data_IF_181312583232
#
_entry.id   IF_181312583232
#
_cell.length_a   1.000
_cell.length_b   1.000
_cell.length_c   1.000
_cell.angle_alpha   90.00
_cell.angle_beta   90.00
_cell.angle_gamma   90.00
#
_symmetry.space_group_name_H-M   'P 1'
#
loop_
_entity.id
_entity.type
_entity.pdbx_description
1 polymer ?
#
# COMPACT_ATOMS: atom_id res chain seq x y z
N UNK A 1 -12.34 -22.61 -3.88
CA UNK A 1 -12.96 -21.20 -2.89
C UNK A 1 -12.09 -21.07 -1.62
N UNK A 2 -10.86 -19.85 -1.65
CA UNK A 2 -10.45 -19.89 -0.36
C UNK A 2 -10.95 -19.51 0.43
N UNK A 3 -11.00 -19.71 1.49
CA UNK A 3 -11.69 -19.76 2.77
C UNK A 3 -11.43 -18.57 3.50
N UNK A 4 -10.20 -17.86 3.71
CA UNK A 4 -9.52 -16.05 3.33
C UNK A 4 -10.64 -15.92 2.92
N UNK A 5 -11.03 -15.62 2.00
CA UNK A 5 -11.56 -15.13 0.73
C UNK A 5 -12.86 -14.89 2.12
N UNK A 6 -13.75 -15.60 2.10
CA UNK A 6 -15.27 -15.78 2.63
C UNK A 6 -15.36 -14.77 3.76
N UNK A 7 -13.63 -15.14 4.65
CA UNK A 7 -13.46 -14.28 6.34
C UNK A 7 -13.38 -13.26 5.40
N UNK A 8 -12.33 -12.42 5.00
CA UNK A 8 -11.94 -11.37 4.16
C UNK A 8 -13.32 -10.20 4.35
N UNK A 9 -14.15 -11.16 3.31
CA UNK A 9 -15.26 -10.40 3.09
C UNK A 9 -16.47 -10.50 4.39
N UNK A 10 -16.76 -11.47 5.41
CA UNK A 10 -17.42 -11.06 6.29
C UNK A 10 -17.00 -9.93 7.43
N UNK A 11 -15.75 -10.01 7.39
CA UNK A 11 -14.52 -8.91 8.38
C UNK A 11 -15.08 -7.31 7.31
N UNK A 12 -15.18 -7.25 6.33
CA UNK A 12 -15.45 -6.06 5.73
C UNK A 12 -16.86 -5.44 6.17
N UNK A 13 -17.96 -6.47 5.89
CA UNK A 13 -18.84 -5.86 6.15
C UNK A 13 -19.22 -6.10 7.86
N UNK A 14 -18.47 -6.31 9.08
CA UNK A 14 -18.63 -6.41 10.22
C UNK A 14 -18.07 -5.13 10.31
N UNK A 15 -16.82 -5.04 10.43
CA UNK A 15 -16.53 -3.96 10.72
C UNK A 15 -16.91 -2.31 10.88
N UNK A 16 -17.38 -1.70 10.15
CA UNK A 16 -18.39 -0.53 9.87
C UNK A 16 -18.85 -0.16 11.25
N UNK A 17 -19.79 -1.43 11.78
CA UNK A 17 -20.28 -2.02 13.02
C UNK A 17 -19.78 -1.69 14.53
N UNK A 18 -18.83 -2.18 14.14
CA UNK A 18 -17.60 -2.23 15.72
C UNK A 18 -17.84 -1.21 16.43
N UNK A 19 -17.87 -1.33 17.69
CA UNK A 19 -17.86 0.30 18.34
C UNK A 19 -16.68 0.52 18.57
N UNK A 20 -15.45 -0.25 18.73
CA UNK A 20 -13.96 0.09 19.21
C UNK A 20 -12.80 0.11 17.58
N UNK A 21 -13.72 0.03 16.59
CA UNK A 21 -13.38 0.28 15.18
C UNK A 21 -12.15 1.17 14.95
N UNK A 22 -10.97 1.93 14.47
CA UNK A 22 -10.47 2.90 13.86
C UNK A 22 -11.16 3.68 13.60
N UNK A 23 -11.30 5.44 13.32
CA UNK A 23 -11.80 6.33 12.77
C UNK A 23 -10.85 7.24 12.23
N UNK A 24 -9.99 6.36 11.30
CA UNK A 24 -8.96 7.31 10.55
C UNK A 24 -9.74 7.79 9.54
N UNK A 25 -9.15 9.06 8.70
CA UNK A 25 -9.28 10.12 7.63
C UNK A 25 -9.97 8.43 6.74
N UNK A 26 -8.78 7.82 6.26
CA UNK A 26 -8.35 6.78 5.24
C UNK A 26 -9.74 5.57 5.27
N UNK A 27 -10.33 5.55 6.32
CA UNK A 27 -11.17 4.74 6.79
C UNK A 27 -12.81 5.48 6.23
N UNK A 28 -12.44 6.63 7.22
CA UNK A 28 -13.99 7.21 6.76
C UNK A 28 -14.42 7.54 5.39
N UNK A 29 -13.59 7.91 4.77
CA UNK A 29 -13.35 7.79 2.60
C UNK A 29 -13.54 6.68 1.87
N UNK A 30 -13.27 5.16 2.60
CA UNK A 30 -13.41 3.96 1.53
C UNK A 30 -14.66 3.58 2.12
N UNK A 31 -14.94 3.35 3.45
CA UNK A 31 -15.89 2.83 4.56
C UNK A 31 -15.70 1.79 4.29
N UNK A 32 -14.69 1.02 4.50
CA UNK A 32 -14.10 -0.77 4.47
C UNK A 32 -15.09 -1.14 3.01
N UNK A 33 -15.67 -0.14 2.35
CA UNK A 33 -15.98 -0.83 0.55
C UNK A 33 -14.86 -0.89 -0.22
N UNK A 34 -15.18 -1.92 -1.13
CA UNK A 34 -14.19 -2.35 -2.17
C UNK A 34 -14.77 -1.75 -3.57
N UNK A 35 -14.18 -1.55 -4.41
CA UNK A 35 -14.64 -1.00 -5.67
C UNK A 35 -15.09 -2.90 -6.31
N UNK A 36 -15.11 -2.62 -7.98
CA UNK A 36 -15.67 -3.06 -8.03
C UNK A 36 -14.83 -4.73 -8.70
N UNK A 37 -15.44 -5.67 -8.73
CA UNK A 37 -14.47 -7.29 -9.00
C UNK A 37 -13.91 -6.54 -9.93
N UNK A 38 -12.47 -7.20 -10.42
CA UNK A 38 -12.42 -7.29 -11.94
C UNK A 38 -12.38 -8.78 -12.26
N UNK A 39 -12.70 -8.97 -13.43
CA UNK A 39 -12.97 -10.54 -14.38
C UNK A 39 -11.58 -11.37 -14.66
N UNK A 40 -11.46 -12.93 -14.59
CA UNK A 40 -10.86 -13.28 -15.43
C UNK A 40 -9.46 -12.75 -16.56
N UNK A 41 -10.93 -12.58 -17.82
CA UNK A 41 -9.93 -11.84 -18.31
C UNK A 41 -9.24 -10.55 -18.33
N UNK A 42 -9.76 -9.94 -17.58
CA UNK A 42 -8.63 -8.46 -17.52
C UNK A 42 -8.01 -8.63 -16.58
N UNK A 43 -7.82 -9.87 -15.88
CA UNK A 43 -6.66 -9.60 -15.04
C UNK A 43 -5.30 -10.56 -15.84
N UNK A 44 -6.30 -12.07 -17.08
CA UNK A 44 -5.19 -12.10 -17.67
C UNK A 44 -4.29 -11.05 -18.75
N UNK A 45 -5.31 -10.09 -19.19
CA UNK A 45 -4.95 -9.03 -19.84
C UNK A 45 -4.26 -8.01 -19.74
N UNK A 46 -3.94 -7.98 -18.27
CA UNK A 46 -2.62 -7.12 -17.21
C UNK A 46 -1.56 -8.29 -17.26
N UNK A 47 -1.60 -9.46 -16.88
CA UNK A 47 -0.89 -9.82 -16.67
C UNK A 47 -0.06 -10.27 -18.56
N UNK A 48 -0.70 -10.45 -19.32
CA UNK A 48 -0.09 -10.61 -20.51
C UNK A 48 0.92 -9.25 -21.08
N UNK A 49 -0.42 -7.78 -20.97
CA UNK A 49 0.21 -6.90 -21.02
C UNK A 49 2.28 -6.13 -20.03
N UNK A 50 2.14 -6.98 -19.16
CA UNK A 50 3.25 -6.34 -18.06
C UNK A 50 4.43 -7.49 -18.23
N UNK A 51 3.66 -8.58 -19.12
CA UNK A 51 4.51 -9.72 -19.32
C UNK A 51 4.76 -10.38 -17.65
N UNK A 52 4.00 -10.83 -17.09
CA UNK A 52 4.57 -10.81 -15.30
C UNK A 52 2.90 -12.12 -15.50
N UNK A 53 2.90 -12.78 -14.42
CA UNK A 53 2.31 -13.45 -13.23
C UNK A 53 1.89 -13.11 -12.17
N UNK A 54 0.49 -12.41 -11.78
CA UNK A 54 -0.22 -12.27 -10.55
C UNK A 54 -0.09 -12.60 -9.71
N UNK A 55 0.74 -12.67 -8.21
CA UNK A 55 0.49 -13.81 -7.02
C UNK A 55 -0.60 -14.13 -6.91
N UNK A 56 -1.03 -15.54 -6.63
CA UNK A 56 -2.49 -16.38 -6.90
C UNK A 56 -3.11 -15.51 -5.84
N UNK A 57 -2.83 -15.48 -4.36
CA UNK A 57 -3.78 -14.78 -3.35
C UNK A 57 -4.25 -13.69 -4.03
N UNK A 58 -3.05 -12.59 -4.65
CA UNK A 58 -3.63 -11.39 -4.90
C UNK A 58 -4.59 -11.41 -6.08
N UNK A 59 -4.24 -12.29 -7.23
CA UNK A 59 -5.20 -12.61 -8.21
C UNK A 59 -6.79 -12.71 -7.59
N UNK A 60 -6.86 -13.54 -6.58
CA UNK A 60 -7.95 -14.33 -6.52
C UNK A 60 -8.98 -13.35 -5.70
N UNK A 61 -8.23 -11.94 -4.78
CA UNK A 61 -8.60 -11.24 -4.46
C UNK A 61 -9.55 -10.14 -4.73
N UNK A 62 -8.14 -9.65 -6.38
CA UNK A 62 -9.42 -9.33 -7.45
C UNK A 62 -10.15 -9.72 -7.78
N UNK A 63 -10.01 -10.43 -8.10
CA UNK A 63 -11.81 -11.24 -9.21
C UNK A 63 -12.48 -11.89 -7.84
N UNK A 64 -12.88 -12.01 -6.85
CA UNK A 64 -13.62 -12.37 -5.95
C UNK A 64 -14.55 -11.32 -4.81
N UNK A 65 -13.21 -10.59 -4.48
CA UNK A 65 -13.59 -9.43 -3.73
C UNK A 65 -13.30 -8.29 -4.38
N UNK A 66 -13.01 -7.37 -5.09
CA UNK A 66 -13.09 -5.72 -5.57
C UNK A 66 -11.69 -6.09 -5.71
N UNK A 67 -11.56 -4.43 -6.82
CA UNK A 67 -10.24 -4.66 -7.50
C UNK A 67 -9.68 -3.17 -6.93
N UNK A 68 -9.98 -2.42 -6.35
CA UNK A 68 -9.34 -1.15 -5.42
C UNK A 68 -10.28 -0.70 -4.22
N UNK A 69 -10.33 0.41 -3.59
CA UNK A 69 -10.80 0.84 -2.57
C UNK A 69 -10.02 0.37 -1.41
N UNK A 70 -11.27 -0.21 -0.77
CA UNK A 70 -10.73 -0.82 0.95
C UNK A 70 -9.40 -1.11 1.36
N UNK A 71 -8.48 -0.67 1.94
CA UNK A 71 -7.28 -0.64 2.44
C UNK A 71 -6.28 -0.05 2.93
N UNK A 72 -5.31 -0.23 3.69
CA UNK A 72 -4.72 0.59 4.49
C UNK A 72 -4.27 2.19 3.93
N UNK A 73 -4.03 2.93 4.66
CA UNK A 73 -3.52 4.29 3.69
C UNK A 73 -4.78 5.15 3.07
N UNK A 74 -4.13 5.54 1.61
CA UNK A 74 -5.35 6.04 0.78
C UNK A 74 -6.38 5.20 0.29
N UNK A 75 -5.83 3.42 0.31
CA UNK A 75 -6.97 2.18 -0.35
C UNK A 75 -5.87 1.84 -1.46
N UNK A 76 -6.77 0.98 -1.73
CA UNK A 76 -6.59 -0.37 -2.81
C UNK A 76 -6.20 0.52 -4.55
N UNK A 77 -4.96 0.69 -4.91
CA UNK A 77 -4.91 0.94 -6.20
C UNK A 77 -6.19 0.66 -7.42
N UNK A 78 -6.79 0.59 -8.16
CA UNK A 78 -7.27 -0.09 -9.29
C UNK A 78 -6.07 -0.57 -10.18
N UNK A 79 -6.38 -1.69 -11.08
CA UNK A 79 -5.08 -2.56 -11.42
C UNK A 79 -4.50 -2.16 -12.41
N UNK A 80 -5.62 -0.97 -13.37
CA UNK A 80 -5.24 -0.08 -14.20
C UNK A 80 -4.15 1.39 -14.03
N UNK A 81 -4.04 1.81 -12.38
CA UNK A 81 -2.96 2.57 -11.99
C UNK A 81 -2.05 1.88 -11.02
N UNK A 82 -1.84 0.03 -10.86
CA UNK A 82 -0.86 -0.23 -10.72
C UNK A 82 0.73 -0.48 -11.31
N UNK A 83 1.29 0.08 -10.78
CA UNK A 83 2.98 0.83 -11.73
C UNK A 83 4.03 -0.51 -10.86
N UNK A 84 4.74 -1.06 -11.93
CA UNK A 84 6.02 -1.94 -11.45
C UNK A 84 7.13 -0.89 -11.32
N UNK A 85 8.01 -1.95 -10.16
CA UNK A 85 8.91 -0.88 -10.04
C UNK A 85 9.75 -2.43 -9.80
N UNK A 86 11.22 -1.80 -10.00
CA UNK A 86 12.64 -2.52 -9.35
C UNK A 86 13.11 -1.96 -8.10
N UNK A 87 13.45 -3.28 -7.36
CA UNK A 87 14.55 -3.17 -6.17
C UNK A 87 16.11 -2.43 -6.80
N UNK A 88 16.11 -1.23 -5.60
CA UNK A 88 17.54 -0.63 -6.52
C UNK A 88 18.43 -1.85 -5.76
N UNK A 89 20.27 -1.62 -6.34
CA UNK A 89 21.06 -2.38 -5.19
C UNK A 89 21.05 -1.62 -3.78
N UNK A 90 21.89 -2.73 -3.20
CA UNK A 90 22.16 -1.90 -1.96
C UNK A 90 23.28 -1.20 -2.11
N UNK A 91 23.68 0.11 -1.40
CA UNK A 91 24.34 0.91 -1.53
C UNK A 91 25.71 0.51 -0.50
N UNK A 92 26.76 0.68 -1.06
CA UNK A 92 28.23 -0.14 -0.12
C UNK A 92 28.37 0.95 1.25
N UNK A 93 27.73 1.95 1.59
CA UNK A 93 27.37 2.44 2.69
C UNK A 93 26.68 2.08 3.43
N UNK A 94 25.47 1.11 3.54
CA UNK A 94 24.61 0.73 3.70
C UNK A 94 23.26 1.37 4.20
N UNK A 95 23.36 2.75 3.50
CA UNK A 95 22.11 3.69 3.39
C UNK A 95 21.10 2.98 2.84
N UNK A 96 19.92 3.27 3.34
CA UNK A 96 18.79 2.36 2.60
C UNK A 96 18.59 2.58 0.98
N UNK A 97 18.30 1.31 0.69
CA UNK A 97 17.74 1.35 -1.16
C UNK A 97 16.89 1.75 -1.56
N UNK A 98 15.94 2.24 -2.78
CA UNK A 98 14.73 2.51 -3.28
C UNK A 98 14.54 1.71 -3.90
N UNK A 99 13.34 2.47 -4.75
CA UNK A 99 12.69 1.44 -5.99
C UNK A 99 12.64 2.70 -6.98
N UNK A 100 12.82 1.79 -8.48
CA UNK A 100 12.93 2.57 -9.59
C UNK A 100 11.81 2.10 -10.41
N UNK A 101 11.21 2.99 -10.75
CA UNK A 101 9.79 2.57 -11.93
C UNK A 101 11.03 1.47 -13.41
N UNK A 102 10.03 1.12 -13.62
CA UNK A 102 10.37 -0.08 -14.62
C UNK A 102 10.73 0.30 -16.43
N UNK A 103 10.18 1.59 -15.94
CA UNK A 103 10.32 2.42 -17.51
C UNK A 103 11.23 3.38 -17.56
N UNK A 104 11.95 3.89 -16.07
CA UNK A 104 12.74 4.70 -16.00
C UNK A 104 14.57 4.17 -17.04
N UNK A 105 15.22 4.59 -17.27
CA UNK A 105 16.65 4.29 -17.95
C UNK A 105 17.13 3.54 -17.15
N UNK A 106 17.39 4.14 -15.38
CA UNK A 106 18.64 3.57 -14.34
C UNK A 106 17.63 2.29 -14.39
N UNK A 107 16.45 1.74 -14.60
CA UNK A 107 15.67 0.73 -13.60
C UNK A 107 16.56 -0.45 -14.09
N UNK A 108 16.99 -1.16 -12.86
CA UNK A 108 18.02 -2.43 -13.01
C UNK A 108 16.77 -3.43 -13.66
N UNK A 109 17.11 -3.93 -14.49
CA UNK A 109 16.85 -5.93 -14.83
C UNK A 109 16.94 -6.58 -14.26
N UNK A 110 15.62 -6.80 -12.95
CA UNK A 110 15.58 -7.85 -12.24
C UNK A 110 14.41 -8.19 -11.48
N UNK A 111 14.22 -8.60 -10.26
CA UNK A 111 12.61 -8.91 -9.87
C UNK A 111 11.63 -7.46 -9.51
N UNK A 112 10.34 -7.95 -9.70
CA UNK A 112 9.70 -6.66 -10.25
C UNK A 112 8.56 -6.79 -8.88
N UNK A 113 8.28 -5.65 -8.85
CA UNK A 113 7.26 -5.42 -7.61
C UNK A 113 6.07 -4.31 -8.14
N UNK A 114 5.17 -4.92 -8.10
CA UNK A 114 4.24 -4.36 -8.05
C UNK A 114 3.40 -3.14 -7.40
N UNK A 115 3.33 -2.29 -7.52
CA UNK A 115 2.41 -0.75 -6.42
C UNK A 115 1.01 -1.04 -6.44
N UNK A 116 0.89 -1.40 -4.99
CA UNK A 116 -1.11 -1.82 -4.99
C UNK A 116 -1.61 -0.95 -4.08
N UNK A 117 -1.28 -0.07 -3.63
CA UNK A 117 -2.03 1.01 -2.37
C UNK A 117 -0.97 2.25 -2.46
N UNK A 118 -2.00 3.46 -2.55
CA UNK A 118 -1.42 4.32 -2.61
C UNK A 118 -0.91 4.72 -0.88
N UNK A 119 0.09 5.42 -0.78
CA UNK A 119 0.65 5.95 0.47
C UNK A 119 0.69 7.24 0.61
N UNK A 120 0.76 7.56 -0.56
CA UNK A 120 1.36 9.29 -0.87
C UNK A 120 3.14 9.79 -0.75
N UNK A 121 3.59 10.84 -1.10
CA UNK A 121 4.61 10.94 -1.87
C UNK A 121 5.69 10.17 -2.34
N UNK A 122 6.48 9.58 -2.16
CA UNK A 122 7.52 8.60 -2.95
C UNK A 122 7.16 7.22 -1.70
N UNK A 123 6.55 7.33 -1.07
CA UNK A 123 6.50 6.12 -0.23
C UNK A 123 5.50 4.59 -1.38
N UNK A 124 5.94 3.24 -0.97
CA UNK A 124 5.42 2.62 -2.02
C UNK A 124 4.94 0.85 -0.75
N UNK A 125 3.72 1.01 -0.99
CA UNK A 125 3.16 -0.70 -0.78
C UNK A 125 3.49 -1.32 -2.29
N UNK A 126 3.93 -2.40 -2.24
CA UNK A 126 4.22 -3.29 -2.75
C UNK A 126 4.19 -4.72 -2.94
N UNK A 127 3.76 -5.68 -3.81
CA UNK A 127 3.58 -6.86 -3.80
C UNK A 127 4.93 -7.38 -4.60
N UNK A 128 5.60 -8.46 -3.77
CA UNK A 128 6.82 -8.55 -5.16
C UNK A 128 6.05 -9.74 -6.32
N UNK A 129 6.33 -9.48 -7.41
CA UNK A 129 5.73 -10.25 -8.59
C UNK A 129 6.68 -11.54 -9.28
N UNK A 130 7.82 -11.39 -8.95
CA UNK A 130 8.96 -12.16 -9.64
C UNK A 130 10.17 -12.09 -8.65
N UNK A 131 10.78 -13.37 -8.85
CA UNK A 131 12.01 -13.83 -7.69
C UNK A 131 11.70 -14.36 -6.59
N UNK A 132 12.81 -14.22 -5.68
CA UNK A 132 12.06 -15.13 -4.49
C UNK A 132 11.44 -14.71 -3.37
N UNK A 133 11.19 -13.34 -3.46
CA UNK A 133 10.37 -12.84 -2.54
C UNK A 133 8.46 -12.79 -3.43
N UNK A 134 8.33 -13.26 -4.67
CA UNK A 134 7.29 -13.48 -4.96
C UNK A 134 5.65 -14.07 -4.75
N UNK A 135 4.65 -12.70 -4.29
CA UNK A 135 3.39 -12.96 -3.37
C UNK A 135 3.75 -12.80 -1.94
N UNK A 136 5.31 -11.77 -1.84
CA UNK A 136 5.26 -10.92 -0.25
C UNK A 136 4.76 -9.76 -0.55
N UNK A 137 4.79 -9.46 0.42
CA UNK A 137 4.08 -7.50 0.89
C UNK A 137 5.60 -6.89 1.04
N UNK A 138 5.81 -6.29 0.35
CA UNK A 138 6.99 -4.95 0.90
C UNK A 138 6.73 -3.60 0.66
N UNK A 139 6.69 -3.04 2.05
CA UNK A 139 7.06 -1.76 1.77
C UNK A 139 7.99 -0.82 2.07
N UNK A 140 8.38 0.20 1.25
CA UNK A 140 9.96 0.77 1.11
C UNK A 140 9.80 2.21 0.38
N UNK A 141 10.52 2.77 0.42
CA UNK A 141 10.52 4.60 -0.30
C UNK A 141 11.06 4.43 -1.30
N UNK A 142 11.21 5.12 -2.62
CA UNK A 142 10.89 5.43 -3.58
C UNK A 142 12.47 6.13 -3.85
N UNK A 143 12.89 7.09 -3.01
CA UNK A 143 13.99 7.72 -2.96
C UNK A 143 14.84 6.97 -1.81
N UNK A 144 14.53 6.06 -1.36
CA UNK A 144 15.57 5.26 -0.64
C UNK A 144 15.68 5.74 0.66
N UNK A 145 14.90 6.89 1.18
CA UNK A 145 15.10 8.07 2.80
C UNK A 145 15.20 6.72 3.49
N UNK A 146 14.47 5.19 3.37
CA UNK A 146 14.30 4.53 4.41
C UNK A 146 13.85 3.11 4.28
N UNK A 147 14.60 1.91 4.77
CA UNK A 147 14.92 0.56 4.29
C UNK A 147 13.40 -0.37 3.72
N UNK A 148 13.69 -0.83 2.64
CA UNK A 148 12.83 -1.64 2.57
C UNK A 148 12.17 -2.63 3.34
N UNK A 149 10.81 -3.04 3.81
CA UNK A 149 10.79 -4.00 5.15
C UNK A 149 9.68 -5.06 4.25
N UNK A 150 9.76 -6.24 4.45
CA UNK A 150 9.00 -7.31 4.13
C UNK A 150 8.47 -7.71 5.24
N UNK A 151 7.31 -7.69 4.94
CA UNK A 151 6.03 -8.34 5.71
C UNK A 151 6.36 -9.74 6.06
N UNK A 152 5.82 -10.02 7.77
CA UNK A 152 6.28 -12.18 7.90
C UNK A 152 4.82 -12.31 7.39
N UNK A 153 3.45 -11.81 6.97
CA UNK A 153 2.60 -12.27 6.22
C UNK A 153 3.47 -13.11 4.78
N UNK A 154 2.87 -14.36 4.61
CA UNK A 154 3.13 -15.03 3.76
C UNK A 154 2.89 -14.72 2.15
N UNK A 155 1.52 -14.07 2.73
CA UNK A 155 0.61 -13.53 1.01
C UNK A 155 0.32 -12.32 1.46
N UNK A 156 -0.25 -11.92 0.38
CA UNK A 156 -1.55 -10.70 0.22
C UNK A 156 -2.80 -10.95 1.28
N UNK A 157 -3.29 -12.25 1.47
CA UNK A 157 -4.77 -12.53 2.20
C UNK A 157 -4.11 -12.17 3.30
N UNK A 158 -3.60 -13.11 3.67
CA UNK A 158 -2.80 -12.88 5.25
C UNK A 158 -2.01 -11.39 5.52
N UNK A 159 -1.81 -11.06 5.05
CA UNK A 159 -1.53 -9.69 5.01
C UNK A 159 -2.81 -8.68 5.10
N UNK A 160 -3.62 -8.62 4.39
CA UNK A 160 -4.71 -7.72 4.35
C UNK A 160 -5.70 -8.42 5.19
N UNK A 161 -6.07 -9.41 5.92
CA UNK A 161 -6.83 -10.32 6.57
C UNK A 161 -6.12 -9.50 8.08
N UNK A 162 -4.44 -9.45 8.30
CA UNK A 162 -4.29 -8.97 9.71
C UNK A 162 -4.94 -7.59 9.59
N UNK A 163 -4.31 -6.95 8.54
CA UNK A 163 -5.00 -5.60 8.48
C UNK A 163 -6.56 -5.07 9.43
N UNK A 164 -7.37 -5.49 8.52
CA UNK A 164 -8.93 -5.36 9.19
C UNK A 164 -8.53 -6.24 10.32
N UNK A 165 -7.94 -6.89 11.32
CA UNK A 165 -7.76 -7.29 12.82
C UNK A 165 -7.46 -5.85 13.49
N UNK A 166 -6.61 -5.53 12.84
CA UNK A 166 -6.22 -4.19 13.60
C UNK A 166 -7.13 -3.06 13.57
N UNK A 167 -8.00 -2.99 12.08
CA UNK A 167 -9.15 -1.85 12.31
C UNK A 167 -10.06 -2.17 13.21
N UNK A 168 -10.70 -3.15 13.40
CA UNK A 168 -11.35 -3.92 13.90
C UNK A 168 -11.24 -3.60 15.41
N UNK A 169 -9.83 -4.08 15.79
CA UNK A 169 -9.40 -3.56 17.16
C UNK A 169 -8.97 -1.99 17.25
N UNK A 170 -9.38 -1.39 16.99
CA UNK A 170 -9.07 0.70 17.21
C UNK A 170 -7.29 0.71 16.62
N UNK A 171 -6.66 -0.28 15.97
CA UNK A 171 -5.16 0.42 16.09
C UNK A 171 -5.21 0.07 14.49
N UNK A 172 -5.28 1.71 13.96
CA UNK A 172 -5.02 1.57 13.02
C UNK A 172 -3.59 2.25 12.62
N UNK A 173 -2.39 1.81 12.10
CA UNK A 173 -0.96 1.60 12.05
C UNK A 173 -0.81 2.87 10.48
N UNK A 174 -0.16 4.12 10.90
CA UNK A 174 0.09 4.82 10.24
C UNK A 174 1.19 4.81 9.34
N UNK A 175 2.58 3.66 9.59
CA UNK A 175 2.92 3.55 9.27
C UNK A 175 3.18 1.88 8.33
N UNK A 176 2.11 1.28 8.19
CA UNK A 176 2.08 -0.50 8.03
C UNK A 176 3.13 -1.21 8.55
N UNK A 177 3.58 -0.68 9.68
CA UNK A 177 4.22 -1.72 11.06
C UNK A 177 3.26 -2.81 11.69
N UNK A 178 2.77 -3.85 10.24
CA UNK A 178 1.86 -4.92 10.45
C UNK A 178 3.01 -5.65 11.06
N UNK A 179 3.39 -5.27 11.96
CA UNK A 179 4.28 -5.66 12.62
C UNK A 179 5.00 -7.34 12.13
N UNK A 180 6.20 -7.34 11.50
CA UNK A 180 7.29 -8.55 11.79
C UNK A 180 7.25 -8.01 13.07
N UNK A 181 8.08 -9.32 13.57
CA UNK A 181 9.36 -9.15 14.58
C UNK A 181 10.21 -8.79 13.56
N UNK A 182 11.09 -7.59 14.01
CA UNK A 182 12.31 -6.94 13.26
C UNK A 182 13.23 -8.31 13.08
N UNK A 183 13.41 -8.45 11.70
CA UNK A 183 14.39 -9.31 11.01
C UNK A 183 15.74 -8.13 11.39
N UNK A 184 15.55 -6.97 11.62
CA UNK A 184 17.03 -5.77 11.75
C UNK A 184 16.82 -4.80 12.63
N UNK A 185 17.38 -4.81 13.58
CA UNK A 185 17.34 -3.59 14.29
C UNK A 185 16.26 -2.56 14.65
N UNK A 186 15.79 -2.35 16.17
CA UNK A 186 14.72 -1.39 16.46
C UNK A 186 15.48 0.29 16.12
N UNK A 187 14.98 0.93 15.77
CA UNK A 187 14.79 2.65 16.05
C UNK A 187 13.80 2.81 16.62
N UNK A 188 13.43 3.75 17.22
CA UNK A 188 12.29 3.89 18.52
C UNK A 188 11.78 5.10 16.74
N UNK A 189 11.02 5.12 16.17
CA UNK A 189 10.66 5.82 15.74
C UNK A 189 9.47 7.04 16.31
N UNK A 190 9.71 8.14 16.82
CA UNK A 190 9.14 9.24 17.37
C UNK A 190 9.04 10.56 16.48
N UNK A 191 8.07 10.88 16.18
CA UNK A 191 7.86 12.34 15.73
C UNK A 191 8.31 12.87 16.46
N UNK A 192 9.74 13.53 16.39
CA UNK A 192 9.36 14.61 16.80
C UNK A 192 9.16 15.67 15.21
N UNK A 193 7.88 16.06 15.13
CA UNK A 193 7.53 17.58 14.51
C UNK A 193 8.10 18.80 15.25
N UNK A 194 9.56 19.47 14.81
CA UNK A 194 9.72 20.52 14.83
C UNK A 194 8.97 21.26 13.97
N UNK A 195 7.95 22.07 14.00
CA UNK A 195 6.83 23.20 13.50
C UNK A 195 8.17 23.97 12.49
N UNK A 196 8.03 23.61 11.01
CA UNK A 196 8.50 24.98 10.70
C UNK A 196 7.20 25.72 9.91
N UNK A 197 6.62 27.28 9.96
CA UNK A 197 5.61 27.75 9.59
C UNK A 197 6.29 28.34 8.48
N UNK A 198 5.34 27.96 6.96
CA UNK A 198 4.97 29.00 6.60
C UNK A 198 4.31 28.00 4.88
N UNK A 199 2.99 28.01 4.52
CA UNK A 199 2.80 28.01 3.75
C UNK A 199 1.31 28.95 3.89
N UNK A 200 1.46 30.71 4.08
CA UNK A 200 0.11 31.18 3.98
C UNK A 200 -0.73 31.20 3.04
N UNK A 201 -1.36 30.76 3.32
CA UNK A 201 -2.72 31.25 2.01
C UNK A 201 -2.86 32.97 2.09
N UNK A 202 -3.03 33.12 0.82
CA UNK A 202 -3.50 34.33 0.30
C UNK A 202 -4.36 34.52 -0.14
N UNK A 203 -5.42 34.67 0.99
CA UNK A 203 -7.33 35.79 0.79
C UNK A 203 -6.82 36.96 1.49
N UNK A 204 -7.78 37.77 0.09
CA UNK A 204 -8.38 39.26 0.70
C UNK A 204 -7.72 40.10 0.13
N UNK A 205 -8.19 41.12 -0.99
CA UNK A 205 -8.44 42.45 -0.58
C UNK A 205 -9.40 43.19 -1.73
N UNK A 206 -10.48 43.50 -1.14
CA UNK A 206 -11.40 43.94 -2.11
C UNK A 206 -11.13 45.59 -2.27
N UNK A 207 -11.68 46.46 -3.32
CA UNK A 207 -11.32 47.86 -3.32
C UNK A 207 -12.03 48.86 -2.47
N UNK A 208 -11.42 49.85 -1.92
CA UNK A 208 -12.22 50.90 -1.37
C UNK A 208 -13.06 51.55 -2.03
N UNK A 209 -14.06 51.85 -1.55
CA UNK A 209 -14.72 53.37 -1.50
C UNK A 209 -14.08 54.70 -0.73
N UNK A 210 -14.15 55.16 -0.95
CA UNK A 210 -14.21 56.96 -0.44
C UNK A 210 -13.65 58.00 -1.04
N UNK A 211 -14.23 59.24 -2.02
CA UNK A 211 -15.20 59.95 -1.38
C UNK A 211 -15.16 60.90 -2.84
#
# INVERSE_FOLDING_TARGET
MDSRITRIRSKLAKIPYQAQRSHSMSEERHQFRLGPRISASEADAFEAEHRIVLPAAYRAFLIELGGSGAGPFYGLLPLEECRLFTMNRNPADGSPRGFTHVDHPDALQGDLFLHVIEMGCSDLCLIAVTGPLAGRMVTGNADGFWHPNVSSAQDFLRWYERWLNHMRDGKDNHALGLTSPATIATAPWGFRATASPRCQYIDGADPAVST
#
